data_IF_782462077564
#
_entry.id   IF_782462077564
#
_cell.length_a   1.000
_cell.length_b   1.000
_cell.length_c   1.000
_cell.angle_alpha   90.00
_cell.angle_beta   90.00
_cell.angle_gamma   90.00
#
_symmetry.space_group_name_H-M   'P 1'
#
loop_
_entity.id
_entity.type
_entity.pdbx_description
1 polymer ?
#
# COMPACT_ATOMS: atom_id res chain seq x y z
N UNK A 1 -66.57 -35.67 7.18
CA UNK A 1 -65.69 -34.71 8.16
C UNK A 1 -64.72 -34.98 7.38
N UNK A 2 -63.85 -33.46 7.18
CA UNK A 2 -62.48 -33.24 6.76
C UNK A 2 -62.04 -33.65 5.68
N UNK A 3 -61.64 -32.33 4.70
CA UNK A 3 -61.17 -32.61 3.27
C UNK A 3 -59.49 -31.52 4.34
N UNK A 4 -58.30 -32.04 3.82
CA UNK A 4 -57.21 -31.14 3.65
C UNK A 4 -55.98 -32.27 2.97
N UNK A 5 -55.49 -31.73 2.07
CA UNK A 5 -53.75 -32.30 1.54
C UNK A 5 -52.82 -31.00 2.54
N UNK A 6 -51.74 -31.47 3.02
CA UNK A 6 -50.87 -30.55 3.26
C UNK A 6 -49.33 -30.93 2.91
N UNK A 7 -48.68 -29.62 2.36
CA UNK A 7 -47.79 -28.84 2.11
C UNK A 7 -46.17 -30.18 1.69
N UNK A 8 -45.79 -29.41 0.64
CA UNK A 8 -44.91 -28.32 -0.04
C UNK A 8 -43.22 -28.20 0.58
N UNK A 9 -42.98 -28.00 -0.18
CA UNK A 9 -41.15 -27.91 -0.37
C UNK A 9 -40.51 -27.46 0.64
N UNK A 10 -39.13 -27.73 0.43
CA UNK A 10 -38.13 -27.07 1.00
C UNK A 10 -37.67 -25.98 -0.49
N UNK A 11 -38.03 -24.82 -0.77
CA UNK A 11 -37.09 -24.18 -1.91
C UNK A 11 -36.53 -23.29 -0.88
N UNK A 12 -35.00 -23.68 -0.79
CA UNK A 12 -34.00 -22.69 -0.63
C UNK A 12 -32.21 -22.68 -0.84
N UNK A 13 -32.23 -22.79 -2.35
CA UNK A 13 -31.74 -21.98 -2.72
C UNK A 13 -32.10 -20.38 -3.03
N UNK A 14 -31.54 -19.50 -2.35
CA UNK A 14 -31.93 -18.07 -2.50
C UNK A 14 -31.50 -17.42 -3.92
N UNK A 15 -32.33 -16.39 -4.51
CA UNK A 15 -32.59 -15.92 -5.28
C UNK A 15 -30.83 -15.68 -5.84
N UNK A 16 -30.44 -16.45 -6.91
CA UNK A 16 -29.14 -15.85 -7.29
C UNK A 16 -29.14 -14.30 -8.03
N UNK A 17 -29.25 -13.34 -7.72
CA UNK A 17 -29.34 -12.29 -8.09
C UNK A 17 -28.14 -11.75 -8.94
N UNK A 18 -28.70 -12.17 -10.29
CA UNK A 18 -27.47 -12.25 -11.65
C UNK A 18 -27.65 -10.98 -12.09
N UNK A 19 -27.30 -9.89 -12.06
CA UNK A 19 -26.90 -8.86 -12.80
C UNK A 19 -26.17 -8.87 -13.93
N UNK A 20 -26.72 -9.69 -15.04
CA UNK A 20 -26.57 -9.85 -16.36
C UNK A 20 -25.60 -11.14 -16.04
N UNK A 21 -24.55 -11.69 -16.83
CA UNK A 21 -23.99 -12.67 -16.96
C UNK A 21 -23.07 -13.03 -15.94
N UNK A 22 -23.26 -12.27 -14.74
CA UNK A 22 -22.14 -12.21 -13.62
C UNK A 22 -23.27 -12.88 -12.58
N UNK A 23 -22.69 -13.69 -11.68
CA UNK A 23 -23.41 -14.24 -10.31
C UNK A 23 -22.59 -13.60 -9.04
N UNK A 24 -23.46 -13.44 -8.38
CA UNK A 24 -23.15 -13.31 -7.10
C UNK A 24 -21.79 -14.27 -6.19
N UNK A 25 -20.74 -14.15 -6.14
CA UNK A 25 -19.99 -14.81 -5.64
C UNK A 25 -19.84 -14.72 -3.85
N UNK A 26 -20.05 -13.40 -3.26
CA UNK A 26 -19.51 -13.03 -1.93
C UNK A 26 -20.54 -11.85 -1.80
N UNK A 27 -20.82 -11.53 -0.30
CA UNK A 27 -21.52 -10.33 -0.16
C UNK A 27 -21.03 -10.01 1.34
N UNK A 28 -20.26 -8.83 1.80
CA UNK A 28 -20.25 -8.38 3.14
C UNK A 28 -19.92 -7.23 3.29
N UNK A 29 -18.57 -6.59 4.07
CA UNK A 29 -18.59 -5.35 4.61
C UNK A 29 -16.76 -5.10 4.48
N UNK A 30 -16.78 -4.11 3.20
CA UNK A 30 -14.86 -3.77 3.03
C UNK A 30 -14.90 -2.44 4.12
N UNK A 31 -13.71 -2.77 5.29
CA UNK A 31 -13.18 -2.04 5.96
C UNK A 31 -11.77 -1.41 5.76
N UNK A 32 -11.39 0.15 5.49
CA UNK A 32 -10.47 0.79 5.19
C UNK A 32 -9.81 1.70 6.34
N UNK A 33 -8.77 2.20 6.35
CA UNK A 33 -8.02 2.87 6.91
C UNK A 33 -7.38 4.02 6.11
N UNK A 34 -7.94 5.39 6.34
CA UNK A 34 -7.51 6.58 5.64
C UNK A 34 -6.08 6.82 6.80
N UNK A 35 -5.16 6.62 6.06
CA UNK A 35 -3.41 7.23 6.61
C UNK A 35 -3.51 8.95 6.60
N UNK A 36 -3.76 9.71 7.41
CA UNK A 36 -2.99 11.08 7.47
C UNK A 36 -2.05 11.11 6.88
N UNK A 37 -1.80 12.33 6.12
CA UNK A 37 -0.44 12.99 5.29
C UNK A 37 0.45 13.42 6.99
N UNK A 38 1.78 12.65 6.88
CA UNK A 38 2.64 13.34 7.81
C UNK A 38 3.19 14.46 7.83
N UNK A 39 2.34 15.43 7.51
CA UNK A 39 2.86 16.91 8.14
C UNK A 39 1.74 17.83 8.63
N UNK A 40 2.35 17.91 10.12
CA UNK A 40 1.10 18.74 10.49
C UNK A 40 -0.22 18.43 11.22
N UNK A 41 -0.42 17.67 12.36
CA UNK A 41 -0.93 17.12 13.40
C UNK A 41 -0.48 16.50 14.50
N UNK A 42 -0.52 16.37 15.73
CA UNK A 42 0.18 15.32 16.67
C UNK A 42 -1.10 14.65 15.91
N UNK A 43 -0.76 13.08 16.20
CA UNK A 43 -1.38 11.70 16.94
C UNK A 43 -2.68 11.37 16.59
N UNK A 44 -2.52 10.75 15.67
CA UNK A 44 -3.70 9.26 15.96
C UNK A 44 -4.33 8.94 15.00
N UNK A 45 -5.34 10.18 14.86
CA UNK A 45 -6.85 9.87 14.54
C UNK A 45 -6.91 8.68 13.29
N UNK A 46 -6.80 7.72 12.97
CA UNK A 46 -6.88 6.40 12.01
C UNK A 46 -8.77 6.85 11.49
N UNK A 47 -8.80 7.46 10.80
CA UNK A 47 -10.16 7.72 10.19
C UNK A 47 -10.51 6.09 9.48
N UNK A 48 -11.32 5.09 9.99
CA UNK A 48 -11.54 4.05 9.63
C UNK A 48 -13.24 4.31 8.96
N UNK A 49 -13.61 3.62 7.48
CA UNK A 49 -14.63 4.02 6.65
C UNK A 49 -14.78 2.00 6.74
N UNK A 50 -16.25 2.40 6.19
CA UNK A 50 -16.65 0.56 6.28
C UNK A 50 -17.93 1.16 5.40
N UNK A 51 -18.29 0.13 3.97
CA UNK A 51 -19.05 0.15 3.19
C UNK A 51 -19.32 -1.35 2.64
N UNK A 52 -20.73 -1.75 3.12
CA UNK A 52 -20.43 -2.58 2.42
C UNK A 52 -20.89 -3.39 0.64
N UNK A 53 -20.51 -4.11 0.74
CA UNK A 53 -20.31 -4.66 -1.06
C UNK A 53 -20.48 -6.24 -0.94
N UNK A 54 -20.47 -6.20 -2.47
CA UNK A 54 -21.07 -7.55 -2.91
C UNK A 54 -19.63 -7.96 -4.21
N UNK A 55 -19.02 -9.36 -4.38
CA UNK A 55 -18.62 -9.68 -5.28
C UNK A 55 -18.54 -10.60 -6.51
N UNK A 56 -19.14 -10.09 -7.93
CA UNK A 56 -19.55 -10.56 -8.80
C UNK A 56 -18.90 -11.30 -9.48
N UNK A 57 -18.59 -11.94 -9.92
CA UNK A 57 -17.45 -13.38 -10.77
C UNK A 57 -18.54 -13.66 -11.87
N UNK A 58 -18.17 -13.72 -13.47
CA UNK A 58 -18.59 -13.85 -14.63
C UNK A 58 -19.39 -15.43 -14.44
N UNK A 59 -20.11 -16.15 -15.11
CA UNK A 59 -20.76 -17.01 -15.51
C UNK A 59 -19.99 -18.11 -15.65
N UNK A 60 -19.13 -19.23 -14.96
CA UNK A 60 -17.97 -20.23 -15.43
C UNK A 60 -17.12 -19.83 -14.85
N UNK A 61 -16.93 -19.13 -14.00
CA UNK A 61 -15.50 -18.31 -12.77
C UNK A 61 -16.18 -19.45 -11.48
N UNK A 62 -15.14 -20.47 -11.19
CA UNK A 62 -15.16 -21.22 -9.78
C UNK A 62 -14.17 -20.60 -9.28
N UNK A 63 -15.18 -19.23 -8.15
CA UNK A 63 -14.01 -18.69 -7.39
C UNK A 63 -15.37 -19.03 -5.87
N UNK A 64 -14.04 -19.71 -5.36
CA UNK A 64 -14.92 -20.60 -3.79
C UNK A 64 -14.32 -19.22 -2.73
N UNK A 65 -15.80 -18.83 -2.65
CA UNK A 65 -15.78 -17.73 -1.33
C UNK A 65 -16.64 -18.05 0.04
N UNK A 66 -17.23 -18.95 0.27
CA UNK A 66 -17.51 -19.50 1.41
C UNK A 66 -17.12 -19.26 2.55
N UNK A 67 -15.98 -19.43 2.60
CA UNK A 67 -14.88 -19.50 3.44
C UNK A 67 -14.22 -18.03 4.03
N UNK A 68 -14.71 -16.96 2.68
CA UNK A 68 -14.11 -15.36 3.31
C UNK A 68 -14.69 -14.87 4.02
N UNK A 69 -13.81 -14.23 5.04
CA UNK A 69 -14.54 -13.41 6.55
C UNK A 69 -15.99 -12.87 5.86
N UNK A 70 -16.79 -12.55 6.79
CA UNK A 70 -17.42 -11.37 6.65
C UNK A 70 -17.30 -9.98 6.53
N UNK A 71 -16.24 -9.30 7.13
CA UNK A 71 -15.17 -8.55 6.57
C UNK A 71 -13.84 -8.47 6.15
N UNK A 72 -14.05 -7.68 5.70
CA UNK A 72 -12.58 -7.80 4.24
C UNK A 72 -11.64 -6.17 4.96
N UNK A 73 -10.64 -6.25 5.63
CA UNK A 73 -9.57 -5.05 5.66
C UNK A 73 -8.76 -4.51 3.97
N UNK A 74 -8.74 -3.16 3.90
CA UNK A 74 -8.50 -2.79 2.84
C UNK A 74 -7.37 -2.18 3.25
N UNK A 75 -6.29 -1.85 2.87
CA UNK A 75 -4.93 -1.45 2.98
C UNK A 75 -4.95 -0.41 1.73
N UNK A 76 -4.91 1.13 1.98
CA UNK A 76 -5.10 2.30 0.67
C UNK A 76 -3.60 2.17 0.11
N UNK A 77 -2.53 1.97 -1.24
CA UNK A 77 -1.55 2.14 -1.40
C UNK A 77 -1.67 2.94 -2.74
N UNK A 78 -0.51 3.92 -3.03
CA UNK A 78 -0.76 4.71 -3.83
C UNK A 78 -0.10 3.57 -5.07
N UNK A 79 -0.81 3.71 -6.33
CA UNK A 79 -0.61 3.01 -7.32
C UNK A 79 0.66 3.17 -8.59
N UNK A 80 1.18 4.79 -7.88
CA UNK A 80 2.81 4.75 -8.66
C UNK A 80 3.63 3.74 -8.00
N UNK A 81 3.39 3.20 -6.81
CA UNK A 81 3.95 1.73 -6.51
C UNK A 81 3.63 0.75 -6.72
N UNK A 82 2.30 0.72 -7.39
CA UNK A 82 2.28 -0.93 -8.10
C UNK A 82 2.75 -0.95 -9.21
N UNK A 83 3.37 0.00 -9.93
CA UNK A 83 4.13 -0.10 -11.56
C UNK A 83 4.70 -0.94 -11.82
N UNK A 84 5.74 -1.12 -10.91
CA UNK A 84 6.84 -2.48 -10.99
C UNK A 84 5.87 -3.85 -10.69
N UNK A 85 4.58 -3.88 -10.39
CA UNK A 85 4.19 -5.11 -10.42
C UNK A 85 2.95 -5.61 -10.99
N UNK A 86 3.55 -4.54 -12.43
CA UNK A 86 2.39 -4.96 -13.42
C UNK A 86 2.19 -6.14 -13.83
N UNK A 87 2.98 -7.54 -14.03
CA UNK A 87 2.81 -8.65 -14.56
C UNK A 87 2.25 -9.64 -13.22
N UNK A 88 2.21 -8.95 -12.76
CA UNK A 88 1.64 -9.64 -11.26
C UNK A 88 -0.10 -9.37 -11.46
N UNK A 89 -0.58 -8.22 -11.89
CA UNK A 89 -1.72 -7.95 -12.32
C UNK A 89 -2.50 -8.69 -13.60
N UNK A 90 -1.55 -9.25 -14.72
CA UNK A 90 -1.70 -9.53 -15.70
C UNK A 90 -1.86 -10.94 -15.48
N UNK A 91 -1.59 -11.54 -14.03
CA UNK A 91 -1.62 -13.01 -14.30
C UNK A 91 -2.14 -12.72 -13.11
N UNK A 92 -3.89 -12.20 -13.12
CA UNK A 92 -4.50 -11.85 -11.83
C UNK A 92 -6.09 -12.58 -12.40
N UNK A 93 -7.03 -13.15 -11.60
CA UNK A 93 -8.14 -13.46 -11.92
C UNK A 93 -9.25 -11.98 -11.98
N UNK A 94 -10.31 -11.88 -12.32
CA UNK A 94 -10.44 -10.40 -12.32
C UNK A 94 -12.25 -11.06 -11.60
N UNK A 95 -12.44 -10.44 -10.79
CA UNK A 95 -13.93 -9.94 -10.15
C UNK A 95 -14.65 -8.72 -10.40
N UNK A 96 -16.20 -8.53 -9.93
CA UNK A 96 -16.28 -7.44 -9.97
C UNK A 96 -16.84 -7.20 -8.90
N UNK A 97 -16.19 -5.70 -8.32
CA UNK A 97 -17.24 -5.17 -6.44
C UNK A 97 -18.61 -4.15 -7.04
N UNK A 98 -19.14 -4.25 -6.39
CA UNK A 98 -19.94 -3.76 -6.22
C UNK A 98 -20.53 -3.04 -4.63
N UNK A 99 -20.62 -1.77 -4.91
CA UNK A 99 -20.63 -1.15 -2.95
C UNK A 99 -22.49 -0.78 -3.28
N UNK A 100 -22.72 -1.07 -1.82
CA UNK A 100 -23.85 -0.56 -1.64
C UNK A 100 -24.25 0.60 -1.38
N UNK A 101 -25.73 1.33 -2.21
CA UNK A 101 -25.90 3.05 -2.12
C UNK A 101 -26.01 2.95 -0.21
N UNK A 102 -25.74 2.22 0.70
CA UNK A 102 -26.09 2.68 1.94
C UNK A 102 -25.47 3.72 2.65
N UNK A 103 -23.91 4.00 2.60
CA UNK A 103 -23.41 5.14 3.16
C UNK A 103 -22.64 6.24 1.47
N UNK A 104 -23.63 6.79 0.89
CA UNK A 104 -23.05 7.49 0.22
C UNK A 104 -21.93 8.32 -0.01
N UNK A 105 -21.56 8.86 1.52
CA UNK A 105 -20.52 10.15 1.71
C UNK A 105 -19.21 9.14 1.43
N UNK A 106 -19.62 7.60 2.52
CA UNK A 106 -17.77 7.11 2.26
C UNK A 106 -17.48 6.36 0.75
N UNK A 107 -18.32 6.05 -0.18
CA UNK A 107 -18.84 5.52 -1.25
C UNK A 107 -18.26 6.58 -1.93
N UNK A 108 -18.41 8.48 -1.92
CA UNK A 108 -18.06 8.97 -2.64
C UNK A 108 -16.33 9.35 -2.50
N UNK A 109 -16.32 8.98 -0.67
CA UNK A 109 -15.16 9.42 -0.44
C UNK A 109 -13.75 8.13 -1.19
N UNK A 110 -14.48 6.57 -1.53
CA UNK A 110 -13.24 6.17 -1.98
C UNK A 110 -13.28 6.43 -3.33
N UNK A 111 -14.79 6.53 -4.15
CA UNK A 111 -14.19 7.29 -5.53
C UNK A 111 -12.98 8.17 -5.85
N UNK A 112 -13.55 9.51 -4.66
CA UNK A 112 -12.18 10.19 -5.12
C UNK A 112 -10.62 9.91 -4.75
N UNK A 113 -10.61 8.88 -3.71
CA UNK A 113 -9.35 8.46 -2.80
C UNK A 113 -8.76 7.23 -4.25
N UNK A 114 -9.86 6.46 -4.96
CA UNK A 114 -9.13 5.89 -5.98
C UNK A 114 -9.07 6.47 -7.24
N UNK A 115 -9.61 7.48 -7.68
CA UNK A 115 -9.34 8.20 -8.53
C UNK A 115 -8.33 9.56 -8.42
N UNK A 116 -7.70 9.61 -7.08
CA UNK A 116 -6.55 10.05 -6.91
C UNK A 116 -5.50 9.19 -6.98
N UNK A 117 -5.33 8.23 -7.34
CA UNK A 117 -4.07 7.19 -7.89
C UNK A 117 -3.62 6.45 -6.48
N UNK A 118 -5.02 6.16 -5.87
CA UNK A 118 -5.05 5.16 -4.75
C UNK A 118 -5.83 3.35 -5.03
N UNK A 119 -5.20 2.57 -5.31
CA UNK A 119 -5.64 1.30 -5.05
C UNK A 119 -5.68 0.61 -3.89
N UNK A 120 -6.76 -0.27 -3.91
CA UNK A 120 -6.72 -0.95 -2.55
C UNK A 120 -6.58 -2.31 -2.06
N UNK A 121 -5.55 -2.67 -1.47
CA UNK A 121 -4.84 -3.94 -0.97
C UNK A 121 -5.58 -4.15 -0.10
N UNK A 122 -6.49 -5.77 -0.51
CA UNK A 122 -7.07 -6.62 0.15
C UNK A 122 -6.81 -7.39 1.05
N UNK A 123 -6.37 -8.14 2.40
CA UNK A 123 -5.61 -9.05 3.25
C UNK A 123 -6.59 -9.60 3.69
N UNK A 124 -6.24 -11.19 3.54
CA UNK A 124 -7.60 -12.03 3.99
C UNK A 124 -6.92 -12.18 5.34
N UNK A 125 -7.38 -13.11 6.36
CA UNK A 125 -6.77 -13.67 7.91
C UNK A 125 -5.99 -14.61 7.34
N UNK A 126 -5.25 -14.80 8.04
CA UNK A 126 -4.31 -16.57 7.91
C UNK A 126 -4.45 -17.54 8.60
N UNK A 127 -5.86 -17.49 9.14
CA UNK A 127 -6.13 -18.10 10.13
C UNK A 127 -7.60 -18.76 9.69
N UNK A 128 -8.38 -18.56 8.70
CA UNK A 128 -9.09 -18.95 7.61
C UNK A 128 -8.80 -19.91 6.85
N UNK A 129 -9.33 -21.20 6.36
CA UNK A 129 -9.16 -22.03 5.17
C UNK A 129 -9.52 -21.30 3.65
N UNK A 130 -9.12 -20.00 3.62
CA UNK A 130 -9.24 -19.45 2.61
C UNK A 130 -8.24 -19.53 1.53
N UNK A 131 -8.66 -19.87 -0.12
CA UNK A 131 -7.88 -20.16 -0.68
C UNK A 131 -7.27 -18.34 -1.20
N UNK A 132 -7.86 -17.59 -1.06
CA UNK A 132 -7.49 -16.16 -1.48
C UNK A 132 -7.14 -15.96 -0.18
N UNK A 133 -5.93 -14.84 -0.21
CA UNK A 133 -4.95 -14.73 0.57
C UNK A 133 -4.75 -12.91 0.31
N UNK A 134 -4.74 -12.53 -1.06
CA UNK A 134 -4.55 -10.98 -1.16
C UNK A 134 -5.62 -11.08 -2.92
N UNK A 135 -6.04 -9.93 -2.67
CA UNK A 135 -6.73 -8.91 -3.78
C UNK A 135 -6.70 -7.57 -3.75
N UNK A 136 -6.31 -7.23 -5.06
CA UNK A 136 -6.57 -5.58 -5.24
C UNK A 136 -7.81 -4.96 -6.01
N UNK A 137 -7.94 -4.25 -5.03
CA UNK A 137 -9.08 -3.06 -5.59
C UNK A 137 -8.65 -2.14 -6.11
N UNK A 138 -9.12 -1.78 -7.59
CA UNK A 138 -9.13 -0.49 -8.48
C UNK A 138 -10.71 -0.35 -9.07
N UNK A 139 -10.63 0.76 -9.41
CA UNK A 139 -11.42 1.74 -9.64
C UNK A 139 -11.25 1.99 -11.00
N UNK A 140 -11.90 1.90 -11.82
CA UNK A 140 -12.71 2.59 -13.41
C UNK A 140 -13.25 3.66 -13.81
N UNK A 141 -12.39 4.69 -13.55
CA UNK A 141 -13.40 5.94 -13.98
C UNK A 141 -13.91 6.39 -15.45
N UNK A 142 -13.76 5.19 -16.29
CA UNK A 142 -14.12 5.26 -17.27
C UNK A 142 -15.61 4.20 -17.39
N UNK A 143 -15.54 3.23 -16.80
CA UNK A 143 -16.36 2.50 -16.76
C UNK A 143 -17.55 2.68 -15.51
N UNK A 144 -16.88 3.13 -14.43
CA UNK A 144 -17.59 3.65 -13.42
C UNK A 144 -17.54 2.38 -12.50
N UNK A 145 -17.01 1.52 -12.89
CA UNK A 145 -16.92 0.46 -11.97
C UNK A 145 -15.63 -0.21 -10.77
N UNK A 146 -15.79 -0.56 -9.94
CA UNK A 146 -14.66 -1.58 -8.85
C UNK A 146 -14.23 -2.77 -9.70
N UNK A 147 -12.95 -2.95 -10.02
CA UNK A 147 -12.63 -3.70 -10.45
C UNK A 147 -11.98 -4.79 -9.27
N UNK A 148 -12.19 -6.13 -8.93
CA UNK A 148 -11.21 -6.96 -8.18
C UNK A 148 -9.72 -7.58 -9.14
N UNK A 149 -9.31 -7.79 -8.66
CA UNK A 149 -8.00 -8.19 -9.18
C UNK A 149 -7.15 -9.32 -8.19
N UNK A 150 -7.58 -10.58 -8.07
CA UNK A 150 -6.92 -12.24 -7.59
C UNK A 150 -5.73 -12.35 -8.26
N UNK A 151 -5.01 -12.10 -7.40
CA UNK A 151 -3.31 -12.82 -8.39
C UNK A 151 -3.15 -14.21 -8.04
N UNK A 152 -2.45 -14.55 -9.23
CA UNK A 152 -2.10 -16.26 -9.19
C UNK A 152 -1.16 -16.27 -8.67
N UNK A 153 -0.43 -15.73 -8.85
CA UNK A 153 0.61 -15.89 -7.28
C UNK A 153 0.28 -14.94 -6.15
N UNK A 154 -0.32 -15.10 -5.40
CA UNK A 154 -0.60 -14.66 -4.24
C UNK A 154 0.81 -14.37 -3.38
N UNK A 155 1.51 -15.36 -3.35
CA UNK A 155 2.77 -14.97 -2.22
C UNK A 155 3.64 -13.99 -2.91
N UNK A 156 3.92 -14.17 -4.19
CA UNK A 156 5.33 -12.87 -4.74
C UNK A 156 4.35 -11.88 -5.06
N UNK A 157 2.97 -11.42 -4.96
CA UNK A 157 2.09 -10.13 -4.48
C UNK A 157 2.59 -9.36 -3.13
N UNK A 158 1.97 -10.43 -2.45
CA UNK A 158 2.26 -10.03 -1.04
C UNK A 158 3.91 -9.45 -0.44
N UNK A 159 4.62 -10.34 -0.55
CA UNK A 159 5.90 -9.72 -1.09
C UNK A 159 6.50 -8.87 -1.87
N UNK A 160 5.92 -8.27 -2.61
CA UNK A 160 6.07 -7.21 -3.59
C UNK A 160 5.89 -6.04 -3.08
N UNK A 161 4.40 -6.06 -2.94
CA UNK A 161 3.82 -5.37 -2.17
C UNK A 161 4.60 -4.19 -1.01
N UNK A 162 5.04 -5.44 -0.14
CA UNK A 162 5.59 -5.27 1.22
C UNK A 162 7.17 -4.71 0.88
N UNK A 163 7.85 -4.95 0.13
CA UNK A 163 8.83 -4.20 -0.92
C UNK A 163 8.87 -2.83 -1.40
N UNK A 164 7.75 -2.50 -2.01
CA UNK A 164 7.59 -1.36 -2.73
C UNK A 164 6.94 -0.94 -1.74
N UNK A 165 5.99 -0.75 -0.82
CA UNK A 165 5.75 -0.04 0.38
C UNK A 165 6.83 0.49 1.78
N UNK A 166 7.97 -0.71 2.03
CA UNK A 166 8.93 -0.37 2.36
C UNK A 166 10.07 0.79 1.74
N UNK A 167 10.21 0.25 0.54
CA UNK A 167 11.29 1.33 -0.07
C UNK A 167 11.04 2.93 -0.47
N UNK A 168 9.58 2.76 -0.57
CA UNK A 168 9.35 3.82 -0.75
C UNK A 168 9.56 5.21 0.85
N UNK A 169 9.20 4.39 1.75
CA UNK A 169 9.09 4.68 2.85
C UNK A 169 10.55 5.16 3.53
N UNK A 170 11.21 4.22 3.13
CA UNK A 170 12.96 4.47 3.11
C UNK A 170 13.19 5.94 2.53
N UNK A 171 12.90 6.05 1.33
CA UNK A 171 13.45 6.60 0.37
C UNK A 171 12.68 8.00 0.74
N UNK A 172 11.26 8.35 1.19
CA UNK A 172 10.85 9.31 1.68
C UNK A 172 11.35 9.95 3.13
N UNK A 173 12.07 9.15 3.96
CA UNK A 173 12.39 9.34 5.19
C UNK A 173 14.00 10.14 5.05
N UNK A 174 14.91 9.21 3.70
CA UNK A 174 16.16 9.86 3.76
C UNK A 174 15.75 11.85 3.19
N UNK A 175 15.16 11.41 2.36
CA UNK A 175 14.63 12.87 1.50
C UNK A 175 14.37 13.82 2.68
N UNK A 176 13.34 13.51 3.87
CA UNK A 176 13.28 14.18 5.11
C UNK A 176 14.55 14.94 5.39
N UNK A 177 15.25 14.05 6.21
CA UNK A 177 16.69 13.80 6.49
C UNK A 177 17.65 15.01 6.59
N UNK A 178 17.71 15.01 4.81
CA UNK A 178 18.14 15.88 4.15
C UNK A 178 17.96 17.21 3.95
N UNK A 179 16.65 17.24 4.05
CA UNK A 179 16.29 19.04 4.17
C UNK A 179 15.85 19.25 5.23
N UNK A 180 16.24 18.26 6.45
CA UNK A 180 16.62 19.04 7.63
C UNK A 180 18.22 19.14 8.56
N UNK A 181 19.00 18.91 7.59
CA UNK A 181 20.30 19.12 7.65
C UNK A 181 21.17 20.11 6.92
N UNK A 182 19.89 21.01 6.51
CA UNK A 182 20.62 22.17 5.90
C UNK A 182 19.61 23.49 6.51
N UNK A 183 19.14 23.22 8.29
CA UNK A 183 18.84 24.40 8.85
C UNK A 183 19.48 24.22 10.31
N UNK A 184 20.41 23.57 10.56
CA UNK A 184 21.16 23.79 11.47
C UNK A 184 22.83 24.07 11.26
N UNK A 185 23.13 24.92 12.49
CA UNK A 185 24.68 25.41 12.71
C UNK A 185 25.58 25.91 11.71
N UNK A 186 25.33 26.76 11.41
CA UNK A 186 26.48 27.81 11.25
C UNK A 186 27.55 28.00 11.81
N UNK A 187 29.08 27.18 11.74
CA UNK A 187 30.03 27.26 12.83
C UNK A 187 30.38 28.74 12.75
N UNK A 188 29.71 29.78 14.15
CA UNK A 188 30.35 30.54 14.48
C UNK A 188 31.83 30.45 14.62
N UNK A 189 33.07 31.09 13.39
CA UNK A 189 34.27 31.44 13.24
C UNK A 189 34.87 32.55 14.87
N UNK A 190 35.51 31.48 16.04
CA UNK A 190 36.14 31.96 16.69
C UNK A 190 36.15 31.49 18.10
N UNK A 191 36.36 29.98 18.29
CA UNK A 191 36.87 29.33 19.66
C UNK A 191 38.23 28.86 19.18
N UNK A 192 39.16 28.81 20.32
CA UNK A 192 39.93 28.24 20.23
C UNK A 192 40.34 27.00 20.32
N UNK A 193 41.37 26.20 19.62
CA UNK A 193 41.26 24.47 19.95
C UNK A 193 41.99 23.84 21.33
N UNK A 194 40.62 23.24 21.83
CA UNK A 194 40.98 22.45 23.05
C UNK A 194 41.68 21.03 22.65
N UNK A 195 42.77 20.22 23.26
CA UNK A 195 43.27 18.96 22.78
C UNK A 195 42.54 18.14 23.23
N UNK A 196 42.71 17.14 22.39
CA UNK A 196 42.04 15.29 22.51
C UNK A 196 42.77 15.03 23.80
N UNK A 197 42.51 14.31 24.72
CA UNK A 197 43.24 13.55 25.62
C UNK A 197 42.99 12.26 25.34
N UNK A 198 43.78 11.05 25.65
CA UNK A 198 43.64 9.96 25.06
C UNK A 198 42.34 9.03 26.13
N UNK A 199 41.78 8.00 24.85
CA UNK A 199 40.59 6.93 26.08
C UNK A 199 41.17 6.00 26.36
N UNK A 200 41.78 6.48 27.80
CA UNK A 200 41.60 4.89 29.05
C UNK A 200 40.38 4.20 29.01
N UNK A 201 40.90 2.74 28.94
CA UNK A 201 40.46 1.42 29.10
C UNK A 201 38.70 1.04 30.29
N UNK A 202 38.19 0.87 29.86
CA UNK A 202 37.66 -0.90 30.23
C UNK A 202 35.99 -0.74 30.42
N UNK A 203 35.61 -2.54 30.43
CA UNK A 203 33.99 -2.39 30.04
C UNK A 203 33.05 -2.71 30.92
N UNK A 204 31.94 -2.82 30.64
CA UNK A 204 31.34 -3.82 31.08
C UNK A 204 29.41 -3.96 30.04
N UNK A 205 28.85 -5.12 29.78
CA UNK A 205 28.21 -5.68 29.13
C UNK A 205 26.83 -5.15 29.04
N UNK A 206 25.57 -5.39 28.09
CA UNK A 206 24.52 -5.90 27.97
C UNK A 206 23.62 -4.90 27.60
N UNK A 207 23.28 -5.32 26.16
CA UNK A 207 21.52 -5.05 25.86
C UNK A 207 22.02 -5.68 24.17
N UNK A 208 21.67 -6.91 23.69
CA UNK A 208 21.22 -7.27 22.35
C UNK A 208 20.38 -6.47 21.31
N UNK A 209 20.68 -5.47 20.51
CA UNK A 209 20.32 -5.29 19.39
C UNK A 209 20.61 -6.20 18.11
N UNK A 210 19.94 -6.08 17.10
CA UNK A 210 20.50 -6.98 15.85
C UNK A 210 21.23 -5.98 14.87
N UNK A 211 22.13 -6.18 14.77
CA UNK A 211 22.90 -5.62 13.67
C UNK A 211 22.49 -5.97 12.12
N UNK A 212 22.04 -5.36 11.70
CA UNK A 212 21.54 -4.63 10.21
C UNK A 212 23.09 -4.25 9.59
N UNK A 213 23.92 -5.07 8.85
CA UNK A 213 24.61 -4.26 8.09
C UNK A 213 24.63 -3.14 7.20
N UNK A 214 25.94 -2.51 7.30
CA UNK A 214 25.56 -0.88 6.44
C UNK A 214 26.49 -0.95 4.94
N UNK A 215 26.48 -2.20 4.57
CA UNK A 215 27.67 -2.34 3.92
C UNK A 215 27.36 -2.18 2.07
N UNK A 216 25.75 -1.77 2.05
CA UNK A 216 25.48 -1.70 0.58
C UNK A 216 24.87 -0.17 0.25
N UNK A 217 25.01 0.52 1.54
CA UNK A 217 24.31 2.17 1.86
C UNK A 217 25.61 2.68 1.13
N UNK A 218 26.97 2.38 1.51
CA UNK A 218 28.16 3.32 1.14
C UNK A 218 28.19 3.47 -0.49
N UNK A 219 27.85 2.68 -1.51
CA UNK A 219 28.63 2.64 -2.50
C UNK A 219 27.21 4.21 -3.17
N UNK A 220 26.15 3.72 -2.97
CA UNK A 220 25.21 5.15 -3.36
C UNK A 220 25.71 6.10 -3.17
N UNK A 221 25.96 6.38 -1.89
CA UNK A 221 26.44 8.05 -1.38
C UNK A 221 27.65 8.59 -2.09
N UNK A 222 28.80 7.29 -2.47
CA UNK A 222 29.73 7.73 -2.37
C UNK A 222 29.52 8.44 -4.32
N UNK A 223 28.77 7.55 -5.04
CA UNK A 223 28.70 7.82 -6.34
C UNK A 223 28.02 9.15 -6.58
N UNK A 224 27.00 9.76 -5.47
CA UNK A 224 26.60 10.57 -5.75
C UNK A 224 26.67 12.23 -5.50
N UNK A 225 27.96 11.58 -4.43
CA UNK A 225 29.37 13.20 -4.04
C UNK A 225 30.06 12.76 -4.71
N UNK A 226 30.11 11.83 -5.81
CA UNK A 226 31.33 12.25 -6.84
C UNK A 226 30.90 12.87 -7.87
N UNK A 227 29.19 12.45 -8.74
CA UNK A 227 28.46 12.63 -9.40
C UNK A 227 28.22 14.73 -8.99
N UNK A 228 28.49 15.22 -8.02
CA UNK A 228 27.81 16.25 -7.24
C UNK A 228 29.26 17.34 -7.81
N UNK A 229 30.37 16.61 -7.07
CA UNK A 229 31.55 17.33 -7.57
C UNK A 229 32.05 17.28 -8.99
N UNK A 230 31.46 16.35 -9.74
CA UNK A 230 32.24 16.36 -11.10
C UNK A 230 31.25 17.84 -11.83
N UNK A 231 29.92 18.12 -11.35
CA UNK A 231 28.63 19.13 -11.50
C UNK A 231 29.10 20.13 -11.49
N UNK A 232 29.86 20.55 -10.36
CA UNK A 232 30.69 21.52 -9.46
C UNK A 232 32.00 22.25 -10.72
N UNK A 233 32.50 21.23 -10.92
CA UNK A 233 33.71 21.56 -11.96
C UNK A 233 33.60 21.73 -13.20
N UNK A 234 32.37 21.33 -13.84
CA UNK A 234 32.12 21.52 -15.01
C UNK A 234 31.42 23.24 -14.81
N UNK A 235 30.69 23.37 -13.98
CA UNK A 235 30.30 24.62 -13.43
C UNK A 235 31.68 26.23 -12.98
N UNK A 236 32.47 25.63 -12.65
CA UNK A 236 33.48 26.29 -12.68
C UNK A 236 34.57 26.66 -14.20
N UNK A 237 34.68 25.71 -14.72
CA UNK A 237 34.91 25.76 -16.48
C UNK A 237 34.68 26.77 -17.34
N UNK A 238 32.90 27.28 -16.86
CA UNK A 238 32.17 27.96 -17.93
C UNK A 238 31.90 29.42 -17.58
N UNK A 239 32.95 29.40 -16.46
CA UNK A 239 32.96 30.88 -15.95
C UNK A 239 34.32 31.59 -16.20
N UNK A 240 35.43 31.14 -17.16
CA UNK A 240 36.32 31.34 -17.61
C UNK A 240 35.97 32.80 -18.40
N UNK A 241 36.27 34.19 -18.64
CA UNK A 241 36.28 34.79 -19.47
C UNK A 241 37.33 34.98 -20.01
N UNK A 242 36.63 34.43 -21.50
CA UNK A 242 37.52 34.32 -22.78
C UNK A 242 38.53 35.60 -23.13
N UNK A 243 39.91 35.40 -23.44
CA UNK A 243 40.65 37.18 -23.30
C UNK A 243 41.28 36.69 -25.06
N UNK A 244 41.49 37.90 -25.35
CA UNK A 244 41.02 39.06 -25.43
C UNK A 244 40.24 39.61 -26.90
#
# INVERSE_FOLDING_TARGET
QNSAPKLGAPPLAGPQQSVGNKVLAWSGVLEWQEKPKPALVDSSTKLTRSLPCQVYVSAGDNLKTDQWPQKLIMQLIPQQLLTTLGPLFRNSRMVQFHFTNKDLESLKGLYRIMGNGFAGCVHFPHTAPCEVRVLMLLYSSKKKIFMGLIPNDQSGFVNGIRQVITNHKQVQQHKMDQQRGLGGSAPVPGAPPFLPKQPGTLPVTSGVQPQVSPALAQVGIMEEQQRQQSLLQLRAQQQQPQPP
#
